data_IF_450278454571
#
_entry.id   IF_450278454571
#
_cell.length_a   1.000
_cell.length_b   1.000
_cell.length_c   1.000
_cell.angle_alpha   90.00
_cell.angle_beta   90.00
_cell.angle_gamma   90.00
#
_symmetry.space_group_name_H-M   'P 1'
#
loop_
_entity.id
_entity.type
_entity.pdbx_description
1 polymer ?
#
# COMPACT_ATOMS: atom_id res chain seq x y z
N UNK A 1 -48.02 -7.64 -30.54
CA UNK A 1 -47.32 -8.16 -29.10
C UNK A 1 -46.12 -8.50 -29.78
N UNK A 2 -44.71 -7.53 -29.54
CA UNK A 2 -43.36 -7.89 -29.91
C UNK A 2 -42.45 -8.36 -29.03
N UNK A 3 -42.39 -9.53 -28.82
CA UNK A 3 -41.53 -10.41 -28.23
C UNK A 3 -39.77 -9.75 -28.17
N UNK A 4 -39.47 -9.42 -27.45
CA UNK A 4 -38.38 -8.62 -26.68
C UNK A 4 -37.31 -9.90 -27.25
N UNK A 5 -36.58 -9.93 -27.33
CA UNK A 5 -35.60 -11.04 -27.10
C UNK A 5 -34.27 -10.45 -25.87
N UNK A 6 -34.17 -10.81 -25.34
CA UNK A 6 -32.97 -10.58 -24.25
C UNK A 6 -31.83 -11.15 -24.79
N UNK A 7 -31.14 -9.72 -24.94
CA UNK A 7 -29.67 -9.77 -25.42
C UNK A 7 -28.70 -10.17 -24.35
N UNK A 8 -28.04 -11.30 -23.88
CA UNK A 8 -27.09 -10.92 -23.06
C UNK A 8 -25.53 -9.87 -23.89
N UNK A 9 -25.24 -8.96 -23.43
CA UNK A 9 -24.19 -8.54 -23.51
C UNK A 9 -23.09 -9.34 -22.51
N UNK A 10 -22.02 -10.33 -23.41
CA UNK A 10 -21.08 -10.50 -22.51
C UNK A 10 -19.94 -9.44 -22.34
N UNK A 11 -19.99 -8.94 -20.83
CA UNK A 11 -18.86 -7.53 -20.50
C UNK A 11 -17.50 -8.31 -20.56
N UNK A 12 -16.69 -7.88 -21.45
CA UNK A 12 -15.22 -8.54 -20.56
C UNK A 12 -14.63 -6.86 -20.11
N UNK A 13 -14.10 -7.68 -18.73
CA UNK A 13 -13.52 -6.46 -18.11
C UNK A 13 -11.91 -6.80 -17.61
N UNK A 14 -10.67 -6.37 -18.08
CA UNK A 14 -9.74 -6.61 -17.85
C UNK A 14 -8.93 -5.33 -16.32
N UNK A 15 -8.09 -5.65 -16.00
CA UNK A 15 -7.46 -4.81 -14.61
C UNK A 15 -6.23 -5.40 -14.80
N UNK A 16 -5.23 -4.04 -14.86
CA UNK A 16 -3.85 -4.06 -14.71
C UNK A 16 -3.17 -3.36 -13.53
N UNK A 17 -2.53 -3.91 -12.45
CA UNK A 17 -1.91 -3.08 -11.39
C UNK A 17 -0.62 -3.31 -11.75
N UNK A 18 0.26 -1.63 -11.14
CA UNK A 18 1.58 -1.94 -10.63
C UNK A 18 1.65 -1.66 -9.41
N UNK A 19 2.71 -2.51 -8.30
CA UNK A 19 2.39 -2.05 -7.47
C UNK A 19 4.51 -1.84 -6.90
N UNK A 20 4.53 -1.54 -6.63
CA UNK A 20 5.98 -1.36 -6.08
C UNK A 20 5.94 -0.64 -4.00
N UNK A 21 7.68 -1.09 -3.67
CA UNK A 21 7.51 -1.35 -2.24
C UNK A 21 9.17 -1.03 -2.17
N UNK A 22 9.34 -0.52 -1.40
CA UNK A 22 10.65 0.12 -0.79
C UNK A 22 10.77 -0.10 0.86
N UNK A 23 12.24 -0.55 0.89
CA UNK A 23 11.83 -0.84 2.48
C UNK A 23 13.40 -0.16 3.01
N UNK A 24 13.69 0.73 3.48
CA UNK A 24 14.24 1.27 4.33
C UNK A 24 15.18 0.50 6.17
N UNK A 25 16.38 0.23 6.23
CA UNK A 25 16.61 0.14 7.41
C UNK A 25 17.68 0.92 7.81
N UNK A 26 17.97 1.39 8.68
CA UNK A 26 19.29 2.45 9.22
C UNK A 26 19.15 1.77 10.82
N UNK A 27 20.39 1.27 10.89
CA UNK A 27 21.13 0.46 12.10
C UNK A 27 20.11 -0.62 12.72
N UNK A 28 19.04 -0.99 12.32
CA UNK A 28 18.11 -1.88 12.58
C UNK A 28 17.08 -1.19 13.78
N UNK A 29 17.29 0.48 13.95
CA UNK A 29 16.52 1.40 14.63
C UNK A 29 15.61 2.17 13.82
N UNK A 30 15.96 2.70 13.06
CA UNK A 30 14.93 3.49 12.26
C UNK A 30 14.50 2.44 10.79
N UNK A 31 13.18 2.22 10.80
CA UNK A 31 12.73 1.41 9.69
C UNK A 31 11.73 2.39 8.75
N UNK A 32 12.29 2.56 7.85
CA UNK A 32 11.20 3.16 6.71
C UNK A 32 10.79 2.48 5.13
N UNK A 33 9.50 2.86 5.29
CA UNK A 33 8.24 1.91 4.42
C UNK A 33 7.71 2.59 3.47
N UNK A 34 8.28 2.75 2.15
CA UNK A 34 7.20 3.22 0.72
C UNK A 34 6.97 2.19 0.23
N UNK A 35 5.33 1.94 -0.02
CA UNK A 35 4.51 1.37 -1.11
C UNK A 35 4.07 2.33 -2.52
N UNK A 36 3.93 1.99 -3.10
CA UNK A 36 3.11 2.60 -4.36
C UNK A 36 2.26 1.56 -5.12
N UNK A 37 1.16 2.04 -5.44
CA UNK A 37 0.55 1.22 -6.38
C UNK A 37 -0.36 2.15 -7.36
N UNK A 38 -0.58 1.50 -8.54
CA UNK A 38 -1.49 2.16 -9.31
C UNK A 38 -2.15 1.20 -10.38
N UNK A 39 -3.57 1.62 -10.15
CA UNK A 39 -4.44 0.36 -10.77
C UNK A 39 -5.18 1.02 -12.12
N UNK A 40 -5.67 0.08 -12.74
CA UNK A 40 -5.78 0.43 -13.82
C UNK A 40 -6.83 -0.56 -14.31
N UNK A 41 -8.11 -0.29 -14.49
CA UNK A 41 -9.27 -0.60 -15.48
C UNK A 41 -9.67 -0.22 -16.82
N UNK A 42 -9.75 -1.64 -17.15
CA UNK A 42 -10.76 -0.99 -18.71
C UNK A 42 -12.33 -0.68 -18.76
N UNK A 43 -12.67 -0.54 -17.30
CA UNK A 43 -14.17 -0.18 -16.92
C UNK A 43 -14.16 0.93 -16.57
N UNK A 44 -13.07 1.89 -17.01
CA UNK A 44 -12.60 3.48 -17.08
C UNK A 44 -12.49 3.79 -18.42
N UNK A 45 -12.15 5.04 -18.73
CA UNK A 45 -12.00 6.07 -20.09
C UNK A 45 -10.39 5.66 -20.63
N UNK A 46 -10.43 5.21 -21.74
CA UNK A 46 -9.43 5.38 -22.05
C UNK A 46 -7.97 6.36 -21.65
N UNK A 47 -8.65 7.39 -21.39
CA UNK A 47 -8.36 8.50 -21.34
C UNK A 47 -7.32 8.49 -19.90
N UNK A 48 -7.91 8.26 -18.74
CA UNK A 48 -8.44 7.75 -17.61
C UNK A 48 -7.76 6.30 -16.58
N UNK A 49 -7.43 5.43 -17.57
CA UNK A 49 -7.53 3.68 -17.58
C UNK A 49 -6.68 3.87 -16.47
N UNK A 50 -5.78 4.40 -15.98
CA UNK A 50 -5.01 4.66 -14.55
C UNK A 50 -5.68 5.20 -13.34
N UNK A 51 -7.07 4.78 -13.09
CA UNK A 51 -8.42 5.44 -12.24
C UNK A 51 -7.67 5.82 -10.90
N UNK A 52 -6.75 5.09 -10.36
CA UNK A 52 -5.78 5.30 -9.12
C UNK A 52 -4.23 5.38 -8.61
N UNK A 53 -4.32 6.40 -8.26
CA UNK A 53 -2.58 6.29 -7.74
C UNK A 53 -2.77 6.18 -6.12
N UNK A 54 -2.34 4.84 -5.29
CA UNK A 54 -2.45 4.44 -4.10
C UNK A 54 -0.46 4.36 -3.63
N UNK A 55 -0.51 5.56 -3.12
CA UNK A 55 0.84 5.93 -2.72
C UNK A 55 0.91 5.39 -0.94
N UNK A 56 1.38 4.98 0.01
CA UNK A 56 1.10 4.81 1.50
C UNK A 56 2.75 4.36 2.08
N UNK A 57 3.28 5.03 2.98
CA UNK A 57 4.30 5.56 3.91
C UNK A 57 4.27 5.36 4.97
N UNK A 58 5.27 4.56 5.77
CA UNK A 58 5.30 4.15 7.10
C UNK A 58 6.67 4.11 7.76
N UNK A 59 6.72 4.83 8.80
CA UNK A 59 8.11 4.89 9.71
C UNK A 59 7.75 3.87 10.93
N UNK A 60 9.02 3.46 11.07
CA UNK A 60 9.02 3.09 12.51
C UNK A 60 10.59 2.81 13.18
N UNK A 61 10.28 3.10 14.31
CA UNK A 61 11.57 3.23 15.81
C UNK A 61 11.85 2.39 16.63
N UNK A 62 12.56 1.70 16.83
CA UNK A 62 13.08 1.01 17.58
C UNK A 62 13.69 1.47 18.39
N UNK A 63 12.69 2.13 19.79
CA UNK A 63 13.54 3.07 21.12
C UNK A 63 14.19 1.96 21.94
N UNK A 64 13.86 0.80 21.78
CA UNK A 64 14.71 0.00 22.76
C UNK A 64 16.47 -0.53 21.75
N UNK A 65 16.11 -0.18 21.41
CA UNK A 65 18.11 -0.26 21.04
C UNK A 65 18.80 0.80 21.03
N UNK A 66 18.20 2.16 21.64
CA UNK A 66 19.20 3.45 22.30
C UNK A 66 19.17 2.77 23.10
N UNK A 67 20.73 3.74 23.34
CA UNK A 67 21.70 3.56 24.61
C UNK A 67 21.21 3.79 25.96
N UNK A 68 20.07 4.95 26.18
CA UNK A 68 19.17 5.48 26.36
C UNK A 68 18.23 5.07 27.32
N UNK A 69 17.70 3.62 26.66
CA UNK A 69 16.86 2.71 27.27
C UNK A 69 17.83 1.17 27.32
N UNK A 70 18.75 1.27 26.91
CA UNK A 70 19.12 -0.36 27.34
C UNK A 70 19.11 -0.49 28.68
N UNK A 71 19.00 0.73 29.51
CA UNK A 71 19.52 0.68 30.81
C UNK A 71 18.34 0.48 31.86
N UNK A 72 17.01 0.50 31.62
CA UNK A 72 15.96 0.39 31.81
C UNK A 72 15.28 -1.05 31.79
N UNK A 73 15.46 -2.28 32.57
CA UNK A 73 15.33 -3.36 33.02
C UNK A 73 13.62 -3.35 32.93
N UNK A 74 12.74 -2.83 33.30
CA UNK A 74 11.78 -3.29 32.81
C UNK A 74 10.95 -3.41 30.93
N UNK A 75 11.81 -2.51 30.73
CA UNK A 75 11.34 -2.77 29.36
C UNK A 75 11.99 -3.45 27.73
N UNK A 76 11.85 -4.50 27.81
CA UNK A 76 12.38 -5.74 26.88
C UNK A 76 12.47 -5.23 25.34
N UNK A 77 11.06 -4.27 25.24
CA UNK A 77 10.97 -4.28 23.50
C UNK A 77 9.89 -2.84 23.25
N UNK A 78 10.47 -1.95 22.92
CA UNK A 78 9.91 -0.57 22.64
C UNK A 78 9.53 -0.17 21.39
N UNK A 79 9.33 -0.24 20.25
CA UNK A 79 8.75 0.39 18.79
C UNK A 79 7.81 0.88 18.38
N UNK A 80 8.02 2.69 18.50
CA UNK A 80 6.79 3.48 18.13
C UNK A 80 6.73 2.97 16.40
N UNK A 81 5.87 3.18 15.83
CA UNK A 81 5.30 3.11 14.68
C UNK A 81 4.52 3.96 14.29
N UNK A 82 4.32 4.67 12.96
CA UNK A 82 3.32 5.70 12.14
C UNK A 82 3.20 5.51 10.82
N UNK A 83 2.44 5.74 9.96
CA UNK A 83 1.95 5.29 8.29
C UNK A 83 1.04 5.97 7.81
N UNK A 84 0.35 6.59 6.56
CA UNK A 84 -0.58 6.93 6.60
C UNK A 84 -0.24 6.17 5.13
N UNK A 85 -1.17 6.07 4.30
CA UNK A 85 -1.97 5.72 2.99
C UNK A 85 -3.59 5.32 3.07
#
# INVERSE_FOLDING_TARGET
MVTRIPTTVLSESTLLSYFGRVNYSLKNKYLFTANFRADGSSRFRKENRWGGYFPSFSAAWVLSEESFLNEVDFISNLKFRGGWG
#
